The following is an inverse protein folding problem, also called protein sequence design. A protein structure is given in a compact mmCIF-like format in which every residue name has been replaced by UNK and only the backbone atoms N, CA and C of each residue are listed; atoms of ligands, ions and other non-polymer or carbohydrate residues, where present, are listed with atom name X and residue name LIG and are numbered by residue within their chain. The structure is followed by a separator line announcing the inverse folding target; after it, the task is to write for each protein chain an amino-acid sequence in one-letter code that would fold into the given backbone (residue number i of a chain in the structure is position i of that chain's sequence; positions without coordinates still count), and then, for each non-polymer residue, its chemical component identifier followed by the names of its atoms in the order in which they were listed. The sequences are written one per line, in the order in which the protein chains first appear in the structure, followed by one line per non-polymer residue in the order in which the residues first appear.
data_IF_631519290610
#
_entry.id   IF_631519290610
#
_cell.length_a   1.000
_cell.length_b   1.000
_cell.length_c   1.000
_cell.angle_alpha   90.00
_cell.angle_beta   90.00
_cell.angle_gamma   90.00
#
_symmetry.space_group_name_H-M   'P 1'
#
loop_
_entity.id
_entity.type
_entity.pdbx_description
1 polymer ?
#
# COMPACT_ATOMS: atom_id res chain seq x y z
N UNK A 1 18.19 3.22 -17.73
CA UNK A 1 17.06 2.70 -16.48
C UNK A 1 17.90 2.33 -15.74
N UNK A 2 17.38 2.68 -14.47
CA UNK A 2 18.17 2.47 -12.85
C UNK A 2 17.70 0.69 -12.70
N UNK A 3 18.37 0.12 -12.13
CA UNK A 3 18.14 -1.08 -11.19
C UNK A 3 17.70 -1.25 -10.02
N UNK A 4 16.11 -2.51 -10.35
CA UNK A 4 15.58 -1.73 -8.82
C UNK A 4 16.29 -2.23 -7.40
N UNK A 5 17.25 -2.35 -7.25
CA UNK A 5 17.51 -2.77 -6.00
C UNK A 5 18.41 -1.79 -5.62
N UNK A 6 19.13 -0.12 -6.98
CA UNK A 6 19.47 1.15 -6.38
C UNK A 6 18.18 1.96 -6.53
N UNK A 7 17.30 1.58 -6.96
CA UNK A 7 16.07 2.38 -6.59
C UNK A 7 15.55 2.38 -5.36
N UNK A 8 15.39 0.89 -5.03
CA UNK A 8 15.10 0.18 -3.81
C UNK A 8 15.73 1.70 -2.63
N UNK A 9 17.29 1.45 -2.60
CA UNK A 9 18.20 1.74 -1.73
C UNK A 9 17.91 3.10 -1.52
N UNK A 10 17.93 4.13 -2.93
CA UNK A 10 17.89 5.40 -2.95
C UNK A 10 16.54 6.23 -2.27
N UNK A 11 15.29 5.36 -2.52
CA UNK A 11 14.06 5.22 -1.88
C UNK A 11 13.53 4.99 -0.61
N UNK A 12 14.61 3.98 -0.04
CA UNK A 12 14.74 3.96 1.32
C UNK A 12 15.36 4.96 2.04
N UNK A 13 16.28 5.86 1.67
CA UNK A 13 17.09 6.75 1.92
C UNK A 13 16.54 8.14 2.12
N UNK A 14 15.82 8.16 0.92
CA UNK A 14 14.77 9.67 0.73
C UNK A 14 13.30 9.10 1.67
N UNK A 15 12.94 8.19 2.42
CA UNK A 15 11.47 7.79 3.19
C UNK A 15 12.11 8.07 4.17
N UNK A 16 13.50 7.68 4.60
CA UNK A 16 13.73 7.72 6.27
C UNK A 16 14.32 9.03 6.46
N UNK A 17 14.37 9.85 5.43
CA UNK A 17 15.05 11.23 5.78
C UNK A 17 14.19 12.27 5.26
N UNK A 18 12.85 11.98 5.05
CA UNK A 18 12.26 13.14 4.87
C UNK A 18 11.25 13.51 5.91
N UNK A 19 10.70 15.18 6.14
CA UNK A 19 10.47 15.81 7.22
C UNK A 19 8.86 15.32 7.57
N UNK A 20 9.07 14.61 8.72
CA UNK A 20 7.99 14.22 9.56
C UNK A 20 6.49 15.14 9.89
N UNK A 21 6.89 16.71 9.52
CA UNK A 21 5.83 17.85 9.28
C UNK A 21 5.31 17.66 8.12
N UNK A 22 6.19 17.45 7.27
CA UNK A 22 5.52 17.18 5.64
C UNK A 22 5.26 16.24 5.64
N UNK A 23 5.58 14.93 6.27
CA UNK A 23 4.69 13.59 5.81
C UNK A 23 3.52 13.55 6.62
N UNK A 24 3.32 14.16 7.71
CA UNK A 24 2.10 14.29 8.51
C UNK A 24 0.84 15.35 7.94
N UNK A 25 1.39 16.47 6.88
CA UNK A 25 0.99 17.12 6.44
C UNK A 25 0.07 16.56 4.93
N UNK A 26 1.15 16.10 4.15
CA UNK A 26 0.68 15.15 2.69
C UNK A 26 -0.51 13.93 3.50
N UNK A 27 0.10 13.43 4.18
CA UNK A 27 -1.30 12.12 4.60
C UNK A 27 -2.32 12.99 5.00
N UNK A 28 -2.73 13.83 5.81
CA UNK A 28 -4.30 14.53 5.54
C UNK A 28 -4.44 14.71 4.37
N UNK A 29 -3.68 15.26 3.71
CA UNK A 29 -4.19 15.37 2.06
C UNK A 29 -4.54 14.20 1.06
N UNK A 30 -3.98 13.66 1.11
CA UNK A 30 -3.76 12.02 0.32
C UNK A 30 -4.78 11.06 0.97
N UNK A 31 -5.34 11.07 2.57
CA UNK A 31 -6.41 10.68 2.66
C UNK A 31 -7.67 10.99 2.53
N UNK A 32 -7.90 12.42 2.44
CA UNK A 32 -8.74 13.32 1.99
C UNK A 32 -9.43 12.94 0.67
N UNK A 33 -8.02 13.05 -0.30
CA UNK A 33 -8.18 12.81 -1.93
C UNK A 33 -8.66 11.42 -2.10
N UNK A 34 -7.73 10.28 -1.27
CA UNK A 34 -8.41 9.10 -1.36
C UNK A 34 -10.12 8.64 -1.11
N UNK A 35 -10.48 9.18 0.06
CA UNK A 35 -11.82 9.15 0.56
C UNK A 35 -12.89 9.49 -0.47
N UNK A 36 -12.74 11.04 -1.21
CA UNK A 36 -13.15 11.93 -2.11
C UNK A 36 -13.56 11.15 -3.53
N UNK A 37 -12.76 9.81 -3.78
CA UNK A 37 -12.92 9.54 -4.88
C UNK A 37 -13.41 8.68 -4.96
N UNK A 38 -14.08 8.01 -6.63
CA UNK A 38 -15.35 7.34 -6.78
C UNK A 38 -14.83 5.78 -6.77
N UNK A 39 -13.71 5.68 -7.13
CA UNK A 39 -12.68 4.18 -6.50
C UNK A 39 -13.07 3.97 -5.01
N UNK A 40 -13.02 4.90 -4.32
CA UNK A 40 -12.98 4.50 -2.89
C UNK A 40 -14.48 4.53 -2.91
N UNK A 41 -15.32 5.33 -2.82
CA UNK A 41 -16.61 5.64 -2.93
C UNK A 41 -17.36 4.08 -3.30
N UNK A 42 -16.83 3.71 -4.04
CA UNK A 42 -18.14 2.33 -4.63
C UNK A 42 -17.28 1.24 -4.15
N UNK A 43 -16.14 0.79 -3.34
CA UNK A 43 -15.65 -0.23 -2.68
C UNK A 43 -16.47 -0.48 -1.25
N UNK A 44 -17.04 -1.71 -1.01
CA UNK A 44 -17.36 -1.86 0.55
C UNK A 44 -16.28 -2.60 1.73
N UNK A 45 -15.70 -3.52 0.83
CA UNK A 45 -14.65 -3.68 1.80
C UNK A 45 -13.19 -3.34 0.63
N UNK A 46 -12.32 -3.04 1.69
CA UNK A 46 -11.14 -1.98 1.67
C UNK A 46 -10.14 -2.88 2.46
N UNK A 47 -8.99 -3.28 1.61
CA UNK A 47 -7.91 -3.61 1.99
C UNK A 47 -6.83 -3.15 2.61
N UNK A 48 -6.14 -2.82 3.57
CA UNK A 48 -5.37 -1.55 3.68
C UNK A 48 -4.16 -1.77 4.59
N UNK A 49 -3.02 -1.34 4.18
CA UNK A 49 -2.01 -2.29 4.56
C UNK A 49 -1.38 -1.43 6.42
N UNK A 50 -0.70 -2.20 6.86
CA UNK A 50 -0.11 -1.75 8.28
C UNK A 50 0.79 -1.18 8.08
N UNK A 51 1.26 0.29 8.16
CA UNK A 51 2.02 1.11 7.82
C UNK A 51 3.18 0.88 8.68
N UNK A 52 4.86 1.20 7.78
CA UNK A 52 5.43 1.07 8.27
C UNK A 52 6.10 2.63 8.82
N UNK A 53 7.46 3.02 9.20
CA UNK A 53 7.33 4.96 8.85
C UNK A 53 8.03 4.79 7.80
N UNK A 54 8.14 4.50 6.78
CA UNK A 54 7.88 4.44 5.37
C UNK A 54 7.52 4.51 4.73
N UNK A 55 5.76 4.51 4.56
CA UNK A 55 4.70 4.37 3.87
C UNK A 55 3.88 5.46 4.73
N UNK A 56 2.65 5.91 3.69
CA UNK A 56 2.06 6.39 4.62
C UNK A 56 1.40 6.35 5.99
N UNK A 57 0.90 6.50 6.67
CA UNK A 57 0.04 6.01 7.71
C UNK A 57 -1.33 6.39 7.77
N UNK A 58 -1.63 5.05 7.11
CA UNK A 58 -3.19 5.44 6.85
C UNK A 58 -4.58 4.87 7.96
N UNK A 59 -4.02 4.59 9.37
CA UNK A 59 -4.43 4.02 10.73
C UNK A 59 -5.75 4.92 10.82
N UNK A 60 -5.66 6.03 10.64
CA UNK A 60 -7.18 7.18 10.50
C UNK A 60 -8.52 6.58 9.95
N UNK A 61 -7.87 5.86 8.52
CA UNK A 61 -9.36 5.12 7.83
C UNK A 61 -10.08 4.17 8.42
N UNK A 62 -8.73 3.37 9.47
CA UNK A 62 -9.21 2.12 10.39
C UNK A 62 -10.71 2.63 11.12
N UNK A 63 -10.65 4.15 11.28
CA UNK A 63 -11.44 4.23 12.73
C UNK A 63 -12.65 5.39 12.37
N UNK A 64 -12.46 5.76 11.01
CA UNK A 64 -13.90 7.16 10.83
C UNK A 64 -14.49 6.68 9.31
N UNK A 65 -14.51 5.62 8.85
CA UNK A 65 -14.60 5.00 7.91
C UNK A 65 -16.24 3.84 8.03
N UNK A 66 -17.38 3.90 7.20
CA UNK A 66 -18.20 3.11 7.31
C UNK A 66 -17.83 1.85 6.83
N UNK A 67 -16.61 1.51 5.87
CA UNK A 67 -16.15 0.45 5.15
C UNK A 67 -15.81 -1.03 6.10
N UNK A 68 -16.05 -1.92 5.56
CA UNK A 68 -15.14 -2.73 6.15
C UNK A 68 -13.41 -2.90 5.72
N UNK A 69 -12.94 -3.02 6.76
CA UNK A 69 -11.31 -2.94 5.99
C UNK A 69 -10.93 -4.02 6.60
N UNK A 70 -10.00 -4.80 5.46
CA UNK A 70 -9.18 -5.79 5.88
C UNK A 70 -7.87 -5.58 5.92
N UNK A 71 -7.09 -6.41 6.46
CA UNK A 71 -5.36 -6.30 6.53
C UNK A 71 -4.48 -7.81 5.92
N UNK A 72 -3.42 -7.70 5.61
CA UNK A 72 -3.09 -8.63 5.09
C UNK A 72 -2.73 -9.05 6.38
N UNK A 73 -2.43 -10.59 5.91
CA UNK A 73 -1.99 -11.87 6.56
C UNK A 73 -0.97 -12.35 5.83
N UNK A 74 0.29 -12.15 6.16
CA UNK A 74 1.35 -13.43 4.91
C UNK A 74 1.23 -14.55 5.73
N UNK A 75 1.46 -15.26 4.42
CA UNK A 75 1.44 -17.19 4.67
C UNK A 75 2.73 -17.40 4.04
N UNK A 76 3.04 -19.09 4.75
CA UNK A 76 4.66 -19.36 3.77
C UNK A 76 4.34 -19.21 2.37
N UNK A 77 5.57 -19.67 1.65
CA UNK A 77 5.86 -19.33 0.01
C UNK A 77 5.19 -17.92 -0.51
N UNK A 78 5.59 -17.09 0.18
CA UNK A 78 5.64 -15.59 -0.18
C UNK A 78 3.91 -15.81 -0.52
N UNK A 79 2.34 -15.96 0.22
CA UNK A 79 1.46 -16.07 -0.37
C UNK A 79 0.72 -14.86 0.55
N UNK A 80 -0.09 -14.61 0.57
CA UNK A 80 -0.91 -13.86 1.21
C UNK A 80 -2.14 -13.66 0.89
N UNK A 81 -3.50 -13.57 2.12
CA UNK A 81 -4.61 -13.45 2.08
C UNK A 81 -4.92 -11.97 3.43
N UNK A 82 -6.25 -11.10 2.41
CA UNK A 82 -6.99 -10.28 3.55
C UNK A 82 -7.93 -10.98 4.07
N UNK A 83 -7.79 -10.30 5.47
CA UNK A 83 -8.38 -10.67 6.48
C UNK A 83 -9.21 -9.64 7.27
N UNK A 84 -9.87 -9.18 7.80
CA UNK A 84 -11.21 -8.67 8.82
C UNK A 84 -10.12 -7.95 9.58
N UNK A 85 -9.91 -6.81 9.58
CA UNK A 85 -9.90 -5.96 11.21
C UNK A 85 -10.34 -5.68 12.26
N UNK A 86 -10.32 -6.86 12.95
CA UNK A 86 -10.45 -6.71 14.82
C UNK A 86 -9.37 -6.60 15.61
N UNK A 87 -9.43 -5.39 15.88
CA UNK A 87 -8.14 -4.73 17.47
C UNK A 87 -8.33 -5.85 18.43
N UNK A 88 -9.14 -6.67 18.61
CA UNK A 88 -8.75 -8.05 19.69
C UNK A 88 -8.03 -8.96 19.27
N UNK A 89 -7.91 -9.50 17.76
CA UNK A 89 -8.01 -10.45 17.02
C UNK A 89 -6.24 -10.41 16.03
N UNK A 90 -5.06 -9.75 16.67
CA UNK A 90 -4.31 -9.25 16.30
C UNK A 90 -3.11 -10.09 16.80
N UNK A 91 -2.02 -10.45 15.96
CA UNK A 91 -0.93 -11.00 16.43
C UNK A 91 0.40 -10.32 15.81
N UNK A 92 1.23 -10.07 16.10
CA UNK A 92 2.56 -9.50 15.80
C UNK A 92 3.11 -10.68 15.09
N UNK A 93 3.77 -10.15 13.61
CA UNK A 93 4.26 -11.21 12.37
C UNK A 93 5.62 -11.06 12.76
N UNK A 94 6.44 -12.01 11.86
CA UNK A 94 7.59 -12.31 12.08
C UNK A 94 8.77 -10.75 11.36
N UNK A 95 7.86 -9.85 10.63
CA UNK A 95 8.22 -8.90 10.06
C UNK A 95 7.96 -7.49 11.21
N UNK A 96 7.29 -7.67 12.52
CA UNK A 96 6.94 -6.46 13.37
C UNK A 96 5.75 -5.83 13.09
N UNK A 97 4.88 -6.24 12.03
CA UNK A 97 3.94 -5.85 11.86
C UNK A 97 2.61 -6.20 12.33
N UNK A 98 1.46 -5.52 13.17
CA UNK A 98 0.28 -6.56 13.48
C UNK A 98 -0.04 -7.04 11.76
N UNK A 99 -0.74 -8.16 12.45
CA UNK A 99 -1.80 -8.93 11.14
C UNK A 99 -2.41 -9.69 11.92
N UNK A 100 -3.93 -10.40 11.24
CA UNK A 100 -5.04 -10.59 11.94
C UNK A 100 -4.34 -12.28 11.90
N UNK A 101 -4.76 -12.74 13.30
CA UNK A 101 -5.07 -14.00 13.66
C UNK A 101 -5.38 -15.42 13.16
N UNK A 102 -7.24 -14.15 12.27
CA UNK A 102 -7.69 -14.90 11.21
C UNK A 102 -7.04 -15.77 10.12
N UNK A 103 -7.18 -16.77 9.66
CA UNK A 103 -7.07 -17.57 8.49
C UNK A 103 -7.93 -17.44 7.50
N UNK A 104 -9.46 -16.58 7.85
CA UNK A 104 -10.55 -16.83 7.27
C UNK A 104 -10.51 -15.77 6.06
N UNK A 105 -10.17 -15.77 4.65
CA UNK A 105 -9.53 -14.90 3.77
C UNK A 105 -11.13 -14.16 2.94
N UNK A 106 -11.23 -12.80 3.08
CA UNK A 106 -11.84 -12.14 2.58
C UNK A 106 -11.48 -11.31 1.31
N UNK A 107 -12.27 -11.42 0.01
CA UNK A 107 -11.64 -10.84 -1.26
C UNK A 107 -12.46 -9.12 -1.12
N UNK A 108 -11.66 -8.10 -1.09
CA UNK A 108 -11.59 -6.89 -1.32
C UNK A 108 -12.14 -6.67 -2.43
N UNK A 109 -13.14 -5.30 -2.67
CA UNK A 109 -13.24 -4.89 -3.66
C UNK A 109 -12.47 -4.15 -4.05
N UNK A 110 -10.82 -2.84 -3.00
CA UNK A 110 -10.52 -2.42 -3.48
C UNK A 110 -9.02 -2.53 -2.41
N UNK A 111 -7.82 -2.52 -3.10
CA UNK A 111 -6.82 -2.61 -2.40
C UNK A 111 -5.65 -1.13 -2.22
N UNK A 112 -5.88 -0.91 -1.48
CA UNK A 112 -4.39 0.09 -1.10
C UNK A 112 -2.99 -0.47 -0.93
N UNK A 113 -2.52 -0.88 -2.36
CA UNK A 113 -1.24 -1.30 -2.55
C UNK A 113 -0.05 -0.34 -1.86
N UNK A 114 0.58 -0.91 -1.31
CA UNK A 114 1.94 -0.33 -0.73
C UNK A 114 3.31 -0.67 -1.36
N UNK A 115 4.27 0.11 -1.63
CA UNK A 115 5.49 0.09 -2.17
C UNK A 115 6.59 1.12 -1.80
N UNK A 116 7.82 1.88 -2.36
CA UNK A 116 8.82 2.06 -2.17
C UNK A 116 8.85 3.15 -3.74
N UNK A 117 8.70 2.57 -4.79
CA UNK A 117 8.34 3.75 -5.93
C UNK A 117 7.19 3.11 -6.94
N UNK A 118 7.17 4.30 -7.62
CA UNK A 118 6.59 4.22 -9.14
C UNK A 118 6.58 4.22 -10.33
N UNK A 119 6.32 3.79 -11.22
CA UNK A 119 6.43 4.69 -13.12
C UNK A 119 5.14 5.07 -13.53
N UNK A 120 5.02 5.72 -14.55
CA UNK A 120 4.10 6.43 -15.11
C UNK A 120 2.93 5.39 -15.38
N UNK A 121 3.32 3.65 -15.41
CA UNK A 121 2.77 3.63 -16.15
C UNK A 121 1.55 2.36 -14.60
N UNK A 122 1.86 2.77 -13.46
CA UNK A 122 1.11 2.20 -12.39
C UNK A 122 2.31 1.00 -11.75
N UNK A 123 3.45 0.98 -12.06
CA UNK A 123 4.12 -0.18 -11.84
C UNK A 123 4.63 -0.14 -10.76
N UNK A 124 5.15 -0.99 -9.88
CA UNK A 124 5.33 -0.26 -8.44
C UNK A 124 6.76 -1.28 -8.16
N UNK A 125 7.83 -0.85 -7.44
CA UNK A 125 9.01 -1.78 -6.53
C UNK A 125 8.60 -1.62 -5.28
N UNK A 126 8.37 -2.89 -5.03
CA UNK A 126 8.04 -2.77 -3.11
C UNK A 126 9.45 -3.64 -2.83
N UNK A 127 9.48 -3.82 -1.10
CA UNK A 127 10.58 -4.62 -0.35
C UNK A 127 11.51 -5.97 -0.86
N UNK A 128 10.81 -6.05 -2.06
CA UNK A 128 11.25 -7.47 -2.53
C UNK A 128 11.01 -8.54 -2.03
N UNK A 129 9.64 -8.90 -0.94
CA UNK A 129 8.97 -10.03 -0.87
C UNK A 129 8.18 -10.72 -1.76
N UNK A 130 7.64 -9.77 -2.69
CA UNK A 130 6.52 -10.45 -3.98
C UNK A 130 5.36 -10.91 -3.76
N UNK A 131 4.84 -10.67 -2.16
CA UNK A 131 3.83 -10.74 -1.55
C UNK A 131 2.22 -10.09 -2.57
N UNK A 132 2.65 -9.31 -2.96
CA UNK A 132 1.40 -8.45 -3.56
C UNK A 132 1.42 -8.69 -4.82
N UNK A 133 2.40 -8.59 -5.59
CA UNK A 133 2.51 -8.95 -7.17
C UNK A 133 1.87 -10.73 -7.30
N UNK A 134 2.20 -11.60 -6.27
CA UNK A 134 1.18 -12.59 -6.59
C UNK A 134 -0.06 -12.89 -5.92
N UNK A 135 -0.11 -12.13 -5.44
CA UNK A 135 -1.53 -11.73 -4.74
C UNK A 135 -2.21 -11.10 -5.77
N UNK A 136 -1.75 -10.08 -6.59
CA UNK A 136 -2.95 -9.40 -7.72
C UNK A 136 -2.74 -9.77 -9.11
N UNK A 137 -1.56 -10.98 -9.17
CA UNK A 137 -1.98 -11.75 -10.68
C UNK A 137 -3.18 -12.50 -10.81
N UNK A 138 -4.07 -12.75 -9.74
CA UNK A 138 -5.71 -13.18 -9.98
C UNK A 138 -6.31 -12.35 -9.39
N UNK A 139 -6.38 -10.98 -8.67
CA UNK A 139 -7.12 -10.05 -8.46
C UNK A 139 -7.73 -9.14 -9.34
N UNK A 140 -9.34 -9.42 -9.43
CA UNK A 140 -10.18 -8.71 -10.59
C UNK A 140 -10.59 -7.96 -10.13
N UNK A 141 -10.18 -6.86 -8.51
CA UNK A 141 -10.83 -5.64 -8.09
C UNK A 141 -10.09 -4.93 -8.23
N UNK A 142 -10.18 -3.49 -7.38
CA UNK A 142 -9.56 -2.41 -8.01
C UNK A 142 -8.27 -2.04 -6.82
N UNK A 143 -7.28 -1.84 -7.40
CA UNK A 143 -6.21 -1.25 -6.82
C UNK A 143 -5.58 -0.15 -6.72
N UNK A 144 -5.39 0.50 -6.10
CA UNK A 144 -4.73 2.34 -6.11
C UNK A 144 -3.13 1.68 -5.10
N UNK A 145 -2.76 3.30 -5.46
CA UNK A 145 -1.65 3.34 -4.17
C UNK A 145 -1.58 5.07 -4.34
N UNK A 146 -1.02 4.89 -2.74
CA UNK A 146 -0.77 6.89 -2.18
C UNK A 146 0.39 6.54 -2.38
N UNK A 147 1.16 8.09 -2.87
CA UNK A 147 2.32 7.95 -3.07
C UNK A 147 2.83 9.51 -2.57
N UNK A 148 4.15 9.52 -2.51
CA UNK A 148 4.46 10.60 -2.02
C UNK A 148 4.91 11.76 -3.57
N UNK A 149 5.32 12.16 -3.84
CA UNK A 149 5.62 13.29 -5.13
C UNK A 149 7.01 12.10 -5.91
N UNK A 150 8.31 12.37 -5.15
CA UNK A 150 9.56 11.94 -5.48
C UNK A 150 9.75 10.01 -5.22
N UNK A 151 8.34 9.66 -5.10
CA UNK A 151 8.49 8.46 -5.48
C UNK A 151 7.88 7.80 -6.92
N UNK A 152 7.60 8.53 -7.78
CA UNK A 152 7.53 8.77 -9.13
C UNK A 152 8.90 8.56 -9.77
N UNK A 153 9.32 7.34 -10.28
CA UNK A 153 10.78 7.19 -10.88
C UNK A 153 10.52 6.01 -11.88
N UNK A 154 11.33 6.60 -13.14
CA UNK A 154 11.56 5.66 -14.57
C UNK A 154 11.98 4.55 -14.07
N UNK A 155 11.25 3.18 -14.25
CA UNK A 155 12.01 1.73 -14.43
C UNK A 155 10.99 1.09 -15.66
N UNK A 156 12.08 -0.16 -15.52
CA UNK A 156 11.09 -0.85 -16.56
C UNK A 156 10.58 -2.20 -15.96
N UNK A 157 9.56 -2.62 -15.76
CA UNK A 157 9.10 -3.82 -15.00
C UNK A 157 8.95 -4.85 -15.65
N UNK A 158 9.27 -6.01 -14.48
CA UNK A 158 9.77 -7.75 -15.16
C UNK A 158 8.29 -8.39 -15.30
N UNK A 159 8.13 -9.16 -15.96
CA UNK A 159 7.01 -10.02 -16.45
C UNK A 159 5.91 -10.43 -15.46
N UNK A 160 6.57 -10.77 -14.55
CA UNK A 160 5.76 -10.76 -12.95
C UNK A 160 4.96 -9.69 -12.46
N UNK A 161 5.15 -8.31 -12.61
CA UNK A 161 4.72 -6.89 -11.82
C UNK A 161 3.51 -6.85 -12.58
N UNK A 162 3.07 -6.28 -11.32
CA UNK A 162 1.41 -6.18 -11.46
C UNK A 162 1.02 -5.04 -11.16
N UNK A 163 0.70 -3.82 -12.55
CA UNK A 163 0.83 -2.10 -11.98
C UNK A 163 -0.79 -1.66 -11.37
N UNK A 164 -0.39 -0.92 -10.63
CA UNK A 164 -2.27 -0.62 -9.63
C UNK A 164 -2.75 -0.32 -11.28
N UNK A 165 -4.23 -0.11 -10.82
CA UNK A 165 -5.31 0.63 -11.31
C UNK A 165 -4.98 2.55 -11.45
N UNK A 166 -4.80 2.83 -10.60
CA UNK A 166 -4.94 4.61 -9.91
C UNK A 166 -3.61 4.11 -8.93
N UNK A 167 -3.28 6.09 -9.22
CA UNK A 167 -2.02 6.01 -8.28
C UNK A 167 -2.25 7.82 -7.76
N UNK A 168 -2.64 8.11 -6.74
CA UNK A 168 -2.82 9.09 -6.19
C UNK A 168 -1.40 9.79 -5.81
N UNK A 169 -0.95 10.94 -6.13
CA UNK A 169 0.30 11.36 -5.31
C UNK A 169 -0.50 12.80 -4.41
N UNK A 170 0.68 12.57 -3.33
CA UNK A 170 0.83 13.86 -2.38
C UNK A 170 1.24 15.09 -3.18
N UNK A 171 0.38 16.33 -3.40
CA UNK A 171 1.73 17.71 -4.07
C UNK A 171 2.60 17.88 -2.66
N UNK A 172 3.74 18.22 -3.01
CA UNK A 172 4.44 19.32 -2.65
C UNK A 172 3.63 20.47 -2.71
N UNK A 173 3.69 21.53 -1.57
CA UNK A 173 3.63 23.10 -2.00
C UNK A 173 5.14 23.68 -2.54
N UNK A 174 4.99 24.27 -3.50
CA UNK A 174 6.47 25.02 -3.84
C UNK A 174 6.61 25.96 -2.91
#
# INVERSE_FOLDING_TARGET
MENKVLIRKKMINLLNNFSADEKKRQTGEILSALMASKTWGNADKIALYMATPMEFDLSRLFEVTDKEILIPKCLPKRQMIFAKYDTKHLVRSNFGLMEPDSMVEVIPDLIVVPGLAWNEQGYRIGFGGGYYDRYLSGFEGLTVSVIYDFQKVDFTPEAHDIAVHEVFTAARKD
#
